data_IF_482931099023
#
_entry.id   IF_482931099023
#
_cell.length_a   1.000
_cell.length_b   1.000
_cell.length_c   1.000
_cell.angle_alpha   90.00
_cell.angle_beta   90.00
_cell.angle_gamma   90.00
#
_symmetry.space_group_name_H-M   'P 1'
#
loop_
_entity.id
_entity.type
_entity.pdbx_description
1 polymer ?
#
# COMPACT_ATOMS: atom_id res chain seq x y z
N UNK A 1 -0.37 2.87 2.98
CA UNK A 1 -2.03 2.53 3.22
C UNK A 1 -2.75 2.76 1.96
N UNK A 2 -4.15 2.48 2.06
CA UNK A 2 -5.27 2.51 1.15
C UNK A 2 -5.52 4.23 1.06
N UNK A 3 -5.55 4.86 0.41
CA UNK A 3 -6.04 6.68 0.23
C UNK A 3 -7.53 6.50 -0.40
N UNK A 4 -8.24 5.58 -1.03
CA UNK A 4 -9.57 5.77 -1.02
C UNK A 4 -10.93 4.90 -0.04
N UNK A 5 -11.72 5.70 0.09
CA UNK A 5 -12.43 5.38 0.98
C UNK A 5 -13.28 4.33 0.81
N UNK A 6 -13.77 3.52 1.09
CA UNK A 6 -14.34 1.74 0.97
C UNK A 6 -13.52 0.83 0.08
N UNK A 7 -12.38 1.16 -0.54
CA UNK A 7 -11.75 0.19 -1.88
C UNK A 7 -10.81 -0.38 -0.30
N UNK A 8 -10.26 -1.78 -1.13
CA UNK A 8 -9.56 -2.90 -0.30
C UNK A 8 -8.52 -2.64 -1.16
N UNK A 9 -7.26 -2.99 -0.37
CA UNK A 9 -6.27 -3.34 -1.18
C UNK A 9 -6.24 -4.71 -1.44
N UNK A 10 -5.46 -5.12 -1.82
CA UNK A 10 -5.37 -6.68 -2.98
C UNK A 10 -3.54 -7.47 -2.72
N UNK A 11 -3.78 -8.57 -1.30
CA UNK A 11 -2.44 -9.02 -2.17
C UNK A 11 -1.92 -9.42 -3.29
N UNK A 12 -0.75 -9.20 -3.96
CA UNK A 12 -0.26 -9.84 -4.99
C UNK A 12 -0.71 -8.64 -5.70
N UNK A 13 -1.29 -7.47 -5.19
CA UNK A 13 -1.47 -6.18 -6.30
C UNK A 13 -0.05 -5.87 -6.92
N UNK A 14 0.40 -5.46 -8.32
CA UNK A 14 1.23 -5.07 -8.81
C UNK A 14 1.40 -3.52 -8.66
N UNK A 15 2.45 -2.66 -8.32
CA UNK A 15 2.56 -1.21 -7.92
C UNK A 15 2.78 -0.62 -8.88
N UNK A 16 2.66 0.49 -9.75
CA UNK A 16 3.21 1.45 -10.23
C UNK A 16 3.21 2.80 -10.20
N UNK A 17 3.74 3.53 -10.55
CA UNK A 17 3.69 5.25 -10.42
C UNK A 17 1.88 5.49 -10.74
N UNK A 18 1.86 6.67 -10.03
CA UNK A 18 0.52 7.56 -11.04
C UNK A 18 0.12 7.73 -11.90
N UNK A 19 1.35 8.16 -12.98
CA UNK A 19 1.55 8.69 -14.09
C UNK A 19 1.73 7.25 -15.22
N UNK A 20 2.15 6.32 -14.87
CA UNK A 20 2.99 4.89 -15.37
C UNK A 20 1.88 4.24 -15.68
N UNK A 21 1.66 4.03 -17.00
CA UNK A 21 0.92 3.07 -17.69
C UNK A 21 0.95 1.42 -17.23
N UNK A 22 0.11 1.03 -16.79
CA UNK A 22 0.07 -0.29 -15.72
C UNK A 22 0.25 -1.54 -16.70
N UNK A 23 1.18 -2.61 -17.08
CA UNK A 23 2.22 -2.29 -18.07
C UNK A 23 3.67 -3.62 -16.81
N UNK A 24 3.39 -4.90 -17.87
CA UNK A 24 4.64 -6.02 -17.09
C UNK A 24 4.51 -5.78 -15.62
N UNK A 25 5.87 -5.86 -14.94
CA UNK A 25 6.02 -6.18 -13.47
C UNK A 25 6.06 -5.00 -12.67
N UNK A 26 5.66 -3.94 -13.24
CA UNK A 26 5.80 -2.39 -12.60
C UNK A 26 6.87 -2.15 -11.72
N UNK A 27 6.22 -1.72 -10.67
CA UNK A 27 8.18 -1.06 -9.29
C UNK A 27 7.55 -1.90 -8.76
N UNK A 28 7.30 -3.06 -8.03
CA UNK A 28 6.28 -3.44 -6.91
C UNK A 28 5.54 -4.48 -6.65
N UNK A 29 5.49 -4.79 -5.47
CA UNK A 29 4.23 -5.60 -5.22
C UNK A 29 3.64 -5.89 -3.87
N UNK A 30 2.37 -5.65 -3.51
CA UNK A 30 1.60 -5.95 -2.34
C UNK A 30 1.94 -7.14 -1.81
N UNK A 31 2.61 -7.47 -0.55
CA UNK A 31 2.96 -8.32 0.01
C UNK A 31 1.83 -9.13 1.05
N UNK A 32 1.40 -8.32 1.92
CA UNK A 32 0.01 -8.52 2.73
C UNK A 32 -0.67 -6.94 2.57
N UNK A 33 -1.79 -7.86 2.92
CA UNK A 33 -3.00 -6.32 3.67
C UNK A 33 -3.80 -7.08 4.75
N UNK A 34 -4.51 -5.96 5.26
CA UNK A 34 -5.46 -6.20 6.22
C UNK A 34 -6.09 -4.92 6.12
N UNK A 35 -7.30 -4.99 7.02
CA UNK A 35 -8.03 -3.64 7.86
C UNK A 35 -7.72 -3.50 8.81
N UNK A 36 -7.00 -2.31 8.66
CA UNK A 36 -6.69 -1.87 10.52
C UNK A 36 -7.86 -1.21 11.06
N UNK A 37 -8.47 -1.60 11.71
CA UNK A 37 -9.58 -0.60 12.84
C UNK A 37 -9.14 0.50 13.07
N UNK A 38 -7.99 0.62 13.40
CA UNK A 38 -7.77 1.91 14.08
C UNK A 38 -7.32 2.74 13.16
N UNK A 39 -6.79 2.88 12.10
CA UNK A 39 -7.18 3.83 10.80
C UNK A 39 -8.12 4.01 9.93
N UNK A 40 -8.90 2.96 10.27
CA UNK A 40 -10.51 2.95 9.66
C UNK A 40 -10.43 2.51 7.86
N UNK A 41 -8.60 2.12 7.04
CA UNK A 41 -9.32 1.74 6.05
C UNK A 41 -8.04 0.40 6.02
N UNK A 42 -8.03 0.03 4.80
CA UNK A 42 -6.91 -0.88 4.30
C UNK A 42 -5.74 -0.66 4.31
N UNK A 43 -4.47 -1.05 4.87
CA UNK A 43 -2.92 -1.15 5.46
C UNK A 43 -2.51 -2.31 4.47
N UNK A 44 -1.61 -2.48 4.16
CA UNK A 44 -0.34 -3.40 3.28
C UNK A 44 1.26 -3.27 3.38
N UNK A 45 1.90 -4.24 3.09
CA UNK A 45 3.08 -4.15 3.10
C UNK A 45 3.48 -4.58 1.64
N UNK A 46 4.50 -4.08 1.16
CA UNK A 46 5.22 -3.95 -0.15
C UNK A 46 6.83 -4.11 -0.35
N UNK A 47 7.16 -4.69 -1.23
CA UNK A 47 8.37 -4.82 -1.91
C UNK A 47 8.01 -3.72 -3.16
N UNK A 48 9.41 -2.69 -2.86
CA UNK A 48 9.19 -1.70 -3.89
C UNK A 48 10.34 -1.12 -4.19
N UNK A 49 10.60 -1.33 -5.40
CA UNK A 49 11.79 -0.51 -6.09
C UNK A 49 12.31 0.76 -5.19
N UNK A 50 13.80 0.80 -4.77
CA UNK A 50 14.49 2.07 -3.97
C UNK A 50 14.49 3.28 -4.16
N UNK A 51 14.44 3.08 -5.76
CA UNK A 51 14.47 4.97 -6.30
C UNK A 51 13.01 5.64 -6.24
N UNK A 52 11.88 4.86 -6.10
CA UNK A 52 10.55 4.72 -6.00
C UNK A 52 10.31 5.17 -4.57
N UNK A 53 10.51 4.57 -3.62
CA UNK A 53 10.43 3.95 -2.76
C UNK A 53 10.43 5.07 -1.36
N UNK A 54 9.58 6.90 -2.29
CA UNK A 54 10.00 8.05 -1.18
C UNK A 54 8.09 7.77 -0.75
N UNK A 55 8.93 8.07 1.16
CA UNK A 55 7.59 8.08 2.20
C UNK A 55 6.87 9.33 1.68
N UNK A 56 5.28 9.42 2.08
CA UNK A 56 4.42 10.41 1.76
C UNK A 56 3.84 10.20 -0.21
N UNK A 57 4.68 9.33 -0.75
CA UNK A 57 4.57 9.49 -2.15
C UNK A 57 3.65 8.62 -2.76
N UNK A 58 2.67 8.70 -3.57
CA UNK A 58 1.48 8.30 -4.32
C UNK A 58 2.27 7.05 -4.97
N UNK A 59 1.20 5.76 -4.57
CA UNK A 59 1.31 4.15 -5.85
C UNK A 59 0.04 4.14 -6.46
N UNK A 60 -0.16 3.34 -7.23
CA UNK A 60 -1.25 2.95 -8.07
C UNK A 60 -1.25 1.37 -7.40
N UNK A 61 -2.05 0.59 -7.25
CA UNK A 61 -2.37 -0.68 -6.43
C UNK A 61 -3.16 -1.54 -7.63
N UNK A 62 -2.71 -2.47 -8.44
CA UNK A 62 -3.27 -2.65 -9.44
C UNK A 62 -3.37 -4.44 -9.40
N UNK A 63 -4.68 -5.08 -9.28
CA UNK A 63 -4.51 -6.01 -9.06
C UNK A 63 -5.59 -6.86 -10.48
N UNK A 64 -5.08 -7.07 -11.20
CA UNK A 64 -5.28 -7.98 -12.94
C UNK A 64 -6.30 -8.84 -12.63
N UNK A 65 -6.55 -9.97 -11.83
CA UNK A 65 -7.56 -10.97 -11.42
C UNK A 65 -8.87 -10.64 -11.18
N UNK A 66 -8.99 -9.73 -10.61
CA UNK A 66 -10.26 -8.73 -10.39
C UNK A 66 -10.23 -7.09 -11.13
N UNK A 67 -9.30 -6.86 -12.38
CA UNK A 67 -9.87 -5.74 -12.84
C UNK A 67 -9.78 -4.59 -11.73
N UNK A 68 -9.26 -4.93 -10.59
CA UNK A 68 -9.17 -3.63 -9.20
C UNK A 68 -7.88 -3.14 -9.32
N UNK A 69 -8.51 -1.78 -9.29
CA UNK A 69 -7.15 -0.79 -9.36
C UNK A 69 -7.61 0.07 -8.45
N UNK A 70 -6.49 0.82 -7.18
CA UNK A 70 -6.64 1.30 -5.94
C UNK A 70 -5.29 2.10 -5.90
N UNK A 71 -5.87 3.24 -5.47
CA UNK A 71 -4.13 4.33 -4.89
C UNK A 71 -3.79 3.82 -3.48
N UNK A 72 -2.87 4.10 -3.38
CA UNK A 72 -2.01 4.17 -1.93
C UNK A 72 -0.85 5.13 -1.65
N UNK A 73 -0.80 5.83 -0.63
CA UNK A 73 0.06 6.11 -0.23
C UNK A 73 1.44 5.24 0.22
N UNK A 74 2.73 5.54 0.16
CA UNK A 74 3.86 5.34 0.69
C UNK A 74 3.75 5.83 2.01
N UNK A 75 3.73 5.22 2.97
CA UNK A 75 4.25 5.41 4.71
C UNK A 75 4.84 4.43 5.57
N UNK A 76 5.49 4.66 6.65
CA UNK A 76 6.66 3.99 7.42
C UNK A 76 5.84 2.56 7.52
N UNK A 77 5.93 1.28 7.63
CA UNK A 77 6.04 -0.12 7.52
C UNK A 77 5.54 -0.23 9.04
N UNK A 78 5.56 1.11 10.29
CA UNK A 78 4.96 0.60 11.47
C UNK A 78 3.65 1.83 11.29
N UNK A 79 2.51 0.70 11.06
CA UNK A 79 1.36 1.74 11.14
C UNK A 79 0.41 2.33 12.18
N UNK A 80 1.12 1.53 13.68
CA UNK A 80 0.45 1.93 14.64
C UNK A 80 1.43 1.65 15.85
N UNK A 81 1.11 2.97 16.35
CA UNK A 81 2.44 3.15 17.85
C UNK A 81 4.34 2.71 17.31
N UNK A 82 4.48 3.74 16.46
CA UNK A 82 5.72 3.71 16.28
C UNK A 82 6.77 4.22 17.34
N UNK A 83 6.42 4.73 18.05
CA UNK A 83 7.39 5.22 19.39
C UNK A 83 7.40 3.85 20.02
N UNK A 84 6.30 2.63 20.24
CA UNK A 84 6.38 1.62 20.95
C UNK A 84 5.70 2.29 22.62
N UNK A 85 4.81 3.22 22.64
CA UNK A 85 4.69 3.69 24.19
C UNK A 85 3.38 2.52 24.85
N UNK A 86 2.85 2.28 23.57
CA UNK A 86 1.75 0.88 24.11
C UNK A 86 2.16 -0.04 24.77
N UNK A 87 3.59 -0.30 24.69
CA UNK A 87 4.03 -1.72 25.44
C UNK A 87 4.47 -1.54 26.47
N UNK A 88 4.15 -0.50 27.81
CA UNK A 88 4.35 -0.71 28.91
C UNK A 88 2.80 -0.69 29.74
N UNK A 89 1.77 -1.15 29.51
CA UNK A 89 0.74 -1.93 30.17
C UNK A 89 0.23 -0.87 31.50
#
# INVERSE_FOLDING_TARGET
ECVENGKRLRGGAILFLPDEKPYGHGRGRVTSVTFSPERGHYVGLALLAGDVAAEGSEVVAVYPMKAETVRARIVSPVFVDPQGERLHG
#
